data_IF_942473074008
#
_entry.id   IF_942473074008
#
_cell.length_a   1.000
_cell.length_b   1.000
_cell.length_c   1.000
_cell.angle_alpha   90.00
_cell.angle_beta   90.00
_cell.angle_gamma   90.00
#
_symmetry.space_group_name_H-M   'P 1'
#
loop_
_entity.id
_entity.type
_entity.pdbx_description
1 polymer ?
#
# COMPACT_ATOMS: atom_id res chain seq x y z
N UNK A 1 20.23 -4.41 0.38
CA UNK A 1 20.58 -5.86 0.69
C UNK A 1 20.50 -6.52 -0.05
N UNK A 2 20.98 -7.04 -0.81
CA UNK A 2 20.97 -8.21 -1.67
C UNK A 2 21.06 -10.00 -0.90
N UNK A 3 20.59 -10.47 -1.85
CA UNK A 3 20.53 -12.01 -0.86
C UNK A 3 22.17 -12.70 -1.29
N UNK A 4 22.38 -13.21 -0.31
CA UNK A 4 24.22 -13.90 -0.54
C UNK A 4 24.69 -13.00 0.14
N UNK A 5 24.71 -11.50 0.18
CA UNK A 5 25.01 -10.70 0.95
C UNK A 5 25.80 -11.23 2.64
N UNK A 6 26.80 -10.67 3.12
CA UNK A 6 26.66 -11.13 4.58
C UNK A 6 26.65 -10.04 5.36
N UNK A 7 26.04 -10.31 6.39
CA UNK A 7 25.89 -8.97 7.47
C UNK A 7 27.19 -8.73 8.08
N UNK A 8 27.73 -7.96 9.09
CA UNK A 8 28.97 -7.67 9.73
C UNK A 8 29.33 -9.27 10.75
N UNK A 9 28.74 -10.38 10.95
CA UNK A 9 28.79 -11.30 11.90
C UNK A 9 28.90 -12.47 11.05
N UNK A 10 29.13 -12.14 9.26
CA UNK A 10 29.25 -13.35 8.75
C UNK A 10 27.77 -14.57 8.46
N UNK A 11 26.82 -13.47 8.63
CA UNK A 11 25.34 -14.39 8.21
C UNK A 11 24.98 -13.86 7.09
N UNK A 12 24.68 -15.03 6.14
CA UNK A 12 24.21 -14.33 4.76
C UNK A 12 22.43 -14.19 5.31
N UNK A 13 21.96 -13.32 4.47
CA UNK A 13 20.75 -12.83 4.40
C UNK A 13 20.39 -13.84 2.86
N UNK A 14 19.32 -14.34 3.80
CA UNK A 14 18.63 -15.31 2.44
C UNK A 14 16.98 -15.06 2.73
N UNK A 15 16.42 -14.48 1.41
CA UNK A 15 15.45 -15.03 0.91
C UNK A 15 14.98 -16.44 1.11
N UNK A 16 13.31 -16.71 2.06
CA UNK A 16 13.01 -17.67 2.17
C UNK A 16 11.89 -18.12 1.11
N UNK A 17 11.87 -19.69 1.10
CA UNK A 17 10.52 -19.49 0.38
C UNK A 17 9.13 -19.10 1.10
N UNK A 18 8.35 -18.45 0.12
CA UNK A 18 6.98 -17.71 1.28
C UNK A 18 5.98 -18.91 1.18
N UNK A 19 4.67 -17.89 1.32
CA UNK A 19 3.78 -18.88 1.86
C UNK A 19 2.99 -19.98 0.33
N UNK A 20 3.31 -19.50 -0.91
CA UNK A 20 3.68 -20.36 -2.08
C UNK A 20 4.32 -19.67 -3.21
N UNK A 21 4.63 -20.75 -4.15
CA UNK A 21 5.91 -20.69 -4.86
C UNK A 21 5.81 -19.33 -5.67
N UNK A 22 7.20 -18.23 -5.54
CA UNK A 22 7.40 -17.18 -6.18
C UNK A 22 7.23 -16.18 -4.90
N UNK A 23 6.46 -16.39 -4.14
CA UNK A 23 6.04 -15.61 -2.91
C UNK A 23 7.73 -15.02 -2.24
N UNK A 24 8.16 -13.83 -2.43
CA UNK A 24 9.28 -13.32 -2.03
C UNK A 24 9.01 -12.52 -1.00
N UNK A 25 8.27 -12.33 -0.17
CA UNK A 25 8.36 -11.92 1.25
C UNK A 25 8.28 -12.02 2.58
N UNK A 26 9.45 -13.50 2.25
CA UNK A 26 9.82 -14.05 3.77
C UNK A 26 11.46 -13.21 3.71
N UNK A 27 11.71 -13.19 4.96
CA UNK A 27 13.60 -13.24 5.28
C UNK A 27 13.78 -13.42 6.82
N UNK A 28 14.91 -14.09 6.81
CA UNK A 28 15.16 -14.29 8.29
C UNK A 28 16.24 -13.19 8.75
N UNK A 29 15.90 -12.89 10.35
CA UNK A 29 16.25 -11.87 10.80
C UNK A 29 16.94 -13.42 12.02
N UNK A 30 18.30 -12.18 12.16
CA UNK A 30 19.07 -13.24 13.62
C UNK A 30 19.76 -12.03 14.32
N UNK A 31 19.40 -11.92 15.20
CA UNK A 31 19.17 -11.18 16.67
C UNK A 31 20.54 -11.91 17.82
N UNK A 32 21.55 -11.12 18.17
CA UNK A 32 21.98 -11.79 18.94
C UNK A 32 21.44 -11.51 20.22
N UNK A 33 21.13 -12.06 21.61
CA UNK A 33 20.95 -11.77 22.81
C UNK A 33 21.83 -10.54 23.70
N UNK A 34 21.76 -9.85 24.26
CA UNK A 34 22.86 -8.91 24.91
C UNK A 34 23.64 -9.90 25.94
N UNK A 35 23.40 -11.11 26.13
CA UNK A 35 24.50 -12.00 27.43
C UNK A 35 24.92 -13.39 26.45
N UNK A 36 25.52 -12.95 24.69
CA UNK A 36 25.54 -14.25 24.48
C UNK A 36 25.41 -14.92 24.24
N UNK A 37 24.73 -15.76 24.96
CA UNK A 37 24.20 -17.37 24.36
C UNK A 37 23.41 -17.89 23.57
N UNK A 38 22.98 -17.19 22.87
CA UNK A 38 22.32 -17.71 22.08
C UNK A 38 21.50 -16.70 20.66
N UNK A 39 21.92 -17.03 19.68
CA UNK A 39 21.55 -16.24 18.38
C UNK A 39 19.58 -16.42 18.13
N UNK A 40 19.32 -15.44 18.24
CA UNK A 40 17.36 -15.60 17.57
C UNK A 40 17.34 -15.54 16.20
N UNK A 41 16.57 -16.96 15.65
CA UNK A 41 16.12 -16.23 14.44
C UNK A 41 14.44 -16.74 14.68
N UNK A 42 14.56 -15.48 13.75
CA UNK A 42 12.75 -15.15 13.20
C UNK A 42 12.58 -15.17 11.81
N UNK A 43 11.52 -15.82 11.22
CA UNK A 43 10.86 -15.06 10.46
C UNK A 43 9.89 -14.17 10.34
N UNK A 44 10.53 -13.16 9.19
CA UNK A 44 9.85 -12.13 9.03
C UNK A 44 8.99 -11.95 7.44
N UNK A 45 8.17 -11.05 7.30
CA UNK A 45 7.66 -10.95 6.38
C UNK A 45 7.89 -9.37 6.34
N UNK A 46 8.31 -8.96 4.66
CA UNK A 46 8.48 -7.39 4.06
C UNK A 46 7.27 -6.90 4.68
N UNK A 47 6.01 -7.34 4.37
CA UNK A 47 4.52 -6.69 4.35
C UNK A 47 3.86 -6.55 6.22
N UNK A 48 5.39 -6.81 7.08
CA UNK A 48 4.83 -6.01 8.36
C UNK A 48 5.07 -4.85 8.70
N UNK A 49 3.16 -4.50 9.44
CA UNK A 49 4.16 -3.18 9.83
C UNK A 49 4.00 -2.13 8.57
N UNK A 50 4.16 -0.73 8.68
CA UNK A 50 4.05 0.36 7.40
C UNK A 50 5.09 -0.43 6.50
N UNK A 51 4.60 -0.40 5.35
CA UNK A 51 5.64 -0.85 4.45
C UNK A 51 5.02 -0.26 3.03
N UNK A 52 6.34 -0.31 1.62
CA UNK A 52 5.84 -0.22 0.33
C UNK A 52 6.21 -0.88 -0.62
N UNK A 53 4.95 -1.51 -1.20
CA UNK A 53 5.08 -2.51 -2.46
C UNK A 53 5.98 -1.91 -3.73
N UNK A 54 6.28 -2.93 -4.68
CA UNK A 54 6.84 -2.60 -5.89
C UNK A 54 6.44 -3.75 -6.37
N UNK A 55 6.17 -3.82 -8.42
CA UNK A 55 5.63 -4.64 -8.86
C UNK A 55 6.74 -5.84 -9.21
N UNK A 56 8.09 -5.84 -9.36
CA UNK A 56 8.85 -6.45 -9.58
C UNK A 56 9.42 -7.95 -9.38
N UNK A 57 9.03 -7.95 -7.53
CA UNK A 57 8.99 -8.72 -6.47
C UNK A 57 7.92 -9.46 -6.80
N UNK A 58 6.93 -9.58 -7.30
CA UNK A 58 5.83 -10.34 -7.29
C UNK A 58 5.60 -11.02 -9.05
N UNK A 59 6.48 -10.63 -9.71
CA UNK A 59 6.42 -11.05 -11.05
C UNK A 59 6.23 -13.04 -11.60
N UNK A 60 7.10 -13.68 -10.52
CA UNK A 60 7.01 -15.19 -10.47
C UNK A 60 5.56 -15.39 -10.06
N UNK A 61 4.79 -14.79 -9.66
CA UNK A 61 3.55 -15.47 -9.04
C UNK A 61 2.06 -14.65 -9.29
N UNK A 62 2.60 -13.55 -10.41
CA UNK A 62 1.49 -12.45 -11.06
C UNK A 62 1.99 -12.76 -12.33
N UNK A 63 1.31 -14.09 -13.08
CA UNK A 63 1.13 -13.99 -14.57
C UNK A 63 0.37 -12.61 -15.12
N UNK A 64 0.78 -12.76 -16.49
CA UNK A 64 0.17 -11.18 -17.40
C UNK A 64 0.11 -9.84 -16.42
N UNK A 65 1.38 -9.89 -15.81
CA UNK A 65 1.82 -8.29 -15.49
C UNK A 65 2.80 -8.31 -16.50
N UNK A 66 3.10 -6.73 -16.77
CA UNK A 66 4.57 -5.88 -17.43
C UNK A 66 5.79 -6.71 -17.20
N UNK A 67 6.80 -7.07 -18.06
CA UNK A 67 7.61 -7.73 -17.88
C UNK A 67 8.64 -5.92 -17.46
N UNK A 68 8.26 -4.95 -17.71
CA UNK A 68 9.08 -3.49 -17.64
C UNK A 68 8.91 -3.14 -15.88
N UNK A 69 7.66 -4.45 -14.97
CA UNK A 69 7.59 -3.33 -13.73
C UNK A 69 8.53 -3.18 -12.61
N UNK A 70 8.75 -2.23 -12.23
CA UNK A 70 9.72 -1.87 -11.28
C UNK A 70 10.06 -2.62 -9.28
N UNK A 71 11.02 -3.31 -9.77
CA UNK A 71 11.06 -3.44 -8.08
C UNK A 71 11.07 -2.44 -6.83
N UNK A 72 10.77 -2.01 -5.66
CA UNK A 72 10.88 -0.86 -4.66
C UNK A 72 12.58 -0.44 -4.75
N UNK A 73 13.63 -1.33 -4.89
CA UNK A 73 14.76 -1.28 -4.89
C UNK A 73 15.72 -0.69 -6.98
N UNK A 74 14.71 -0.36 -7.54
CA UNK A 74 14.87 -0.07 -8.73
C UNK A 74 14.26 1.65 -9.19
N UNK A 75 13.33 1.79 -8.70
CA UNK A 75 12.62 2.88 -7.85
C UNK A 75 13.44 4.28 -7.43
N UNK A 76 13.31 5.54 -8.31
CA UNK A 76 14.00 6.88 -7.79
C UNK A 76 14.02 6.79 -6.37
N UNK A 77 14.36 7.35 -6.04
CA UNK A 77 14.21 8.09 -4.48
C UNK A 77 13.02 8.59 -4.18
N UNK A 78 12.47 10.00 -5.86
CA UNK A 78 11.82 10.64 -5.50
C UNK A 78 10.23 10.55 -5.56
N UNK A 79 10.02 9.01 -5.76
CA UNK A 79 8.94 8.22 -5.64
C UNK A 79 8.60 8.12 -4.21
N UNK A 80 9.15 8.44 -3.73
CA UNK A 80 9.11 7.40 -2.07
C UNK A 80 8.98 9.49 -1.24
N UNK A 81 9.60 10.11 -1.94
CA UNK A 81 10.01 11.64 -0.88
C UNK A 81 9.53 12.70 -1.94
N UNK A 82 8.93 13.88 -1.70
CA UNK A 82 8.44 15.45 -2.20
C UNK A 82 6.87 15.33 -1.94
N UNK A 83 5.81 16.20 -2.94
CA UNK A 83 5.11 17.02 -2.28
C UNK A 83 4.00 16.17 -2.31
N UNK A 84 3.15 15.68 -1.61
CA UNK A 84 2.16 14.67 -1.01
C UNK A 84 0.98 15.52 -0.98
N UNK A 85 -0.65 15.24 -1.65
CA UNK A 85 -1.50 15.55 -1.61
C UNK A 85 -2.51 14.72 -0.40
N UNK A 86 -2.82 15.10 0.64
CA UNK A 86 -3.90 14.19 1.72
C UNK A 86 -4.80 14.50 1.45
N UNK A 87 -5.91 13.74 1.27
CA UNK A 87 -7.24 13.17 0.95
C UNK A 87 -8.16 12.64 2.49
N UNK A 88 -8.76 13.19 2.62
CA UNK A 88 -9.84 12.73 3.79
C UNK A 88 -11.13 12.53 2.87
N UNK A 89 -11.75 11.49 2.91
CA UNK A 89 -13.06 11.22 2.34
C UNK A 89 -14.14 11.00 2.99
N UNK A 90 -13.94 11.28 4.39
CA UNK A 90 -14.89 11.35 5.87
C UNK A 90 -16.42 11.45 5.05
N UNK A 91 -15.82 12.19 4.06
CA UNK A 91 -17.39 12.81 3.81
C UNK A 91 -18.47 11.70 2.73
N UNK A 92 -17.62 11.14 2.48
CA UNK A 92 -18.22 9.88 1.52
C UNK A 92 -18.95 8.95 2.75
N UNK A 93 -20.03 9.20 2.87
CA UNK A 93 -20.97 8.70 3.95
C UNK A 93 -21.43 7.60 3.17
N UNK A 94 -21.47 6.45 3.86
CA UNK A 94 -22.13 4.84 3.45
C UNK A 94 -23.58 5.04 2.73
N UNK A 95 -23.57 4.31 2.36
CA UNK A 95 -25.20 4.67 1.95
C UNK A 95 -25.93 3.07 1.98
N UNK A 96 -27.32 3.04 1.78
CA UNK A 96 -27.63 1.32 1.68
C UNK A 96 -27.25 1.24 0.28
N UNK A 97 -27.60 -0.46 -0.28
CA UNK A 97 -27.11 -0.99 -0.95
C UNK A 97 -27.53 -0.95 -2.50
N UNK A 98 -28.88 -0.15 -2.59
CA UNK A 98 -29.53 0.11 -3.61
C UNK A 98 -28.50 1.24 -4.48
N UNK A 99 -27.90 2.38 -3.28
CA UNK A 99 -27.23 3.44 -3.62
C UNK A 99 -25.98 3.23 -3.59
N UNK A 100 -25.51 1.77 -3.98
CA UNK A 100 -24.13 1.29 -3.55
C UNK A 100 -24.04 0.38 -4.56
N UNK A 101 -24.19 0.19 -5.46
CA UNK A 101 -24.65 -0.97 -6.49
C UNK A 101 -23.15 -0.13 -7.06
N UNK A 102 -22.29 -1.99 -7.30
CA UNK A 102 -20.96 -1.40 -7.63
C UNK A 102 -19.79 -2.09 -6.75
N UNK A 103 -20.22 -2.29 -5.04
CA UNK A 103 -19.21 -2.17 -4.33
C UNK A 103 -18.89 -3.67 -4.86
N UNK A 104 -17.29 -3.80 -4.35
CA UNK A 104 -16.45 -4.82 -4.60
C UNK A 104 -16.64 -5.90 -3.95
N UNK A 105 -17.58 -6.89 -3.65
CA UNK A 105 -17.74 -8.08 -2.84
C UNK A 105 -17.63 -8.70 -3.93
N UNK A 106 -16.40 -9.39 -3.56
CA UNK A 106 -15.61 -10.40 -4.63
C UNK A 106 -16.68 -11.62 -4.20
N UNK A 107 -16.72 -12.90 -5.33
CA UNK A 107 -17.24 -14.16 -5.15
C UNK A 107 -17.26 -14.87 -4.45
N UNK A 108 -18.02 -15.45 -3.31
CA UNK A 108 -18.35 -16.21 -2.23
C UNK A 108 -18.68 -15.29 -0.97
N UNK A 109 -18.41 -14.08 -1.25
CA UNK A 109 -18.71 -12.96 0.40
C UNK A 109 -20.37 -13.18 0.49
N UNK A 110 -20.81 -13.77 1.34
CA UNK A 110 -22.11 -13.96 1.80
C UNK A 110 -22.17 -12.24 2.53
N UNK A 111 -22.79 -11.81 2.19
CA UNK A 111 -23.30 -10.58 3.12
C UNK A 111 -24.57 -11.11 4.10
N UNK A 112 -23.84 -11.38 5.57
CA UNK A 112 -24.52 -11.57 6.60
C UNK A 112 -25.47 -10.46 7.05
N UNK A 113 -26.95 -10.49 6.70
CA UNK A 113 -27.88 -9.66 6.75
C UNK A 113 -27.91 -8.59 7.95
N UNK A 114 -26.48 -8.99 8.89
CA UNK A 114 -26.76 -8.28 10.15
C UNK A 114 -26.52 -6.85 10.13
N UNK A 115 -25.76 -6.12 9.95
CA UNK A 115 -25.23 -4.96 9.68
C UNK A 115 -26.00 -4.20 8.82
N UNK A 116 -27.06 -3.13 8.93
CA UNK A 116 -28.02 -2.10 8.37
C UNK A 116 -27.37 -1.99 6.67
N UNK A 117 -27.03 -3.11 5.89
CA UNK A 117 -26.87 -3.14 5.01
C UNK A 117 -26.08 -1.63 4.09
N UNK A 118 -25.31 -1.08 4.91
CA UNK A 118 -24.67 0.23 4.61
C UNK A 118 -23.56 0.03 3.98
N UNK A 119 -23.20 0.51 2.85
CA UNK A 119 -22.10 0.48 2.09
C UNK A 119 -21.25 1.76 1.25
N UNK A 120 -20.14 1.43 1.69
CA UNK A 120 -19.19 2.48 1.13
C UNK A 120 -19.28 3.29 -0.20
N UNK A 121 -19.15 4.42 -0.74
CA UNK A 121 -19.37 4.68 -2.14
C UNK A 121 -17.71 4.96 -2.84
N UNK A 122 -18.08 4.66 -3.99
CA UNK A 122 -16.91 4.69 -4.94
C UNK A 122 -16.39 6.02 -5.01
N UNK A 123 -15.00 6.06 -4.85
CA UNK A 123 -14.61 7.05 -4.79
C UNK A 123 -14.59 7.70 -6.85
N UNK A 124 -14.62 8.74 -6.62
CA UNK A 124 -14.58 9.27 -7.90
C UNK A 124 -13.34 10.36 -8.35
N UNK A 125 -13.04 10.68 -9.40
CA UNK A 125 -12.07 11.71 -10.15
C UNK A 125 -12.75 13.20 -8.73
N UNK A 126 -13.64 13.18 -8.84
CA UNK A 126 -14.16 14.83 -8.19
C UNK A 126 -13.41 14.38 -6.97
N UNK A 127 -13.71 13.97 -6.43
CA UNK A 127 -13.44 13.33 -5.01
C UNK A 127 -11.97 13.79 -4.25
N UNK A 128 -10.83 13.09 -5.60
CA UNK A 128 -9.75 13.77 -5.43
C UNK A 128 -9.33 15.16 -6.24
N UNK A 129 -10.02 15.58 -6.06
CA UNK A 129 -10.08 16.95 -7.22
C UNK A 129 -8.86 17.46 -6.50
N UNK A 130 -8.15 17.35 -5.58
CA UNK A 130 -6.86 18.56 -4.71
C UNK A 130 -5.68 17.98 -5.36
N UNK A 131 -5.83 16.35 -5.96
CA UNK A 131 -4.60 15.90 -6.48
C UNK A 131 -3.80 16.53 -7.28
N UNK A 132 -2.65 16.66 -7.26
CA UNK A 132 -1.83 17.68 -8.22
C UNK A 132 -1.10 16.66 -9.34
N UNK A 133 -0.99 16.96 -10.09
CA UNK A 133 0.14 15.91 -11.21
C UNK A 133 1.35 15.57 -10.46
N UNK A 134 1.94 14.82 -10.46
CA UNK A 134 2.83 14.23 -9.76
C UNK A 134 3.29 14.17 -8.74
N UNK A 135 1.89 14.10 -7.88
CA UNK A 135 1.74 14.23 -6.36
C UNK A 135 2.28 12.74 -5.56
N UNK A 136 2.69 12.33 -4.48
CA UNK A 136 2.38 11.37 -3.69
C UNK A 136 1.23 11.65 -2.95
N UNK A 137 0.07 10.18 -3.23
CA UNK A 137 -1.37 10.52 -2.83
C UNK A 137 -1.54 9.78 -1.71
N UNK A 138 -1.96 10.59 -0.56
CA UNK A 138 -2.40 10.02 0.73
C UNK A 138 -3.55 9.98 1.39
N UNK A 139 -4.11 8.99 1.28
CA UNK A 139 -6.00 8.48 1.28
C UNK A 139 -6.09 8.40 3.29
N UNK A 140 -7.17 8.61 3.48
CA UNK A 140 -7.76 8.22 4.56
C UNK A 140 -9.81 8.52 4.75
N UNK A 141 -10.03 7.62 5.63
CA UNK A 141 -11.71 7.99 5.86
C UNK A 141 -11.56 7.47 7.07
N UNK A 142 -12.86 7.57 7.78
CA UNK A 142 -13.43 7.25 9.48
C UNK A 142 -14.26 6.34 9.22
N UNK A 143 -14.19 5.32 7.73
CA UNK A 143 -14.83 4.09 7.74
C UNK A 143 -14.22 2.57 7.96
N UNK A 144 -14.77 1.54 8.13
CA UNK A 144 -14.24 0.45 8.38
C UNK A 144 -14.98 -0.38 7.63
N UNK A 145 -14.04 -1.71 7.45
CA UNK A 145 -15.00 -3.02 7.01
C UNK A 145 -15.62 -2.27 5.48
N UNK A 146 -16.50 -3.04 5.20
CA UNK A 146 -17.91 -2.81 4.05
C UNK A 146 -18.13 -1.15 4.02
N UNK A 147 -18.30 -0.61 5.27
CA UNK A 147 -18.48 1.20 4.84
C UNK A 147 -17.25 1.91 4.46
N UNK A 148 -16.12 1.28 4.45
CA UNK A 148 -15.09 1.85 3.36
C UNK A 148 -15.81 2.60 2.07
N UNK A 149 -15.11 3.86 1.84
CA UNK A 149 -15.13 4.03 0.31
C UNK A 149 -14.39 3.66 -0.18
N UNK A 150 -14.45 3.04 -2.02
CA UNK A 150 -13.42 2.36 -2.44
C UNK A 150 -13.16 2.68 -3.83
N UNK A 151 -11.82 2.39 -4.21
CA UNK A 151 -11.16 2.11 -5.44
C UNK A 151 -11.59 1.67 -6.53
N UNK A 152 -12.23 2.16 -7.38
CA UNK A 152 -12.54 1.63 -8.92
C UNK A 152 -11.27 1.58 -9.60
N UNK A 153 -11.63 0.99 -10.92
CA UNK A 153 -10.67 0.76 -11.96
C UNK A 153 -10.35 1.85 -12.73
N UNK A 154 -11.74 2.78 -13.01
CA UNK A 154 -11.98 3.91 -13.56
C UNK A 154 -10.99 4.87 -13.23
N UNK A 155 -11.32 4.95 -11.61
CA UNK A 155 -10.51 6.41 -10.76
C UNK A 155 -8.99 6.01 -10.64
N UNK A 156 -8.64 4.45 -10.40
CA UNK A 156 -7.17 4.34 -10.55
C UNK A 156 -6.18 4.58 -11.84
N UNK A 157 -7.24 4.22 -13.03
CA UNK A 157 -6.41 4.68 -14.49
C UNK A 157 -6.62 5.80 -14.21
N UNK A 158 -7.51 6.96 -14.06
CA UNK A 158 -7.22 8.32 -14.14
C UNK A 158 -6.07 9.11 -12.77
N UNK A 159 -6.01 8.28 -11.59
CA UNK A 159 -4.64 8.54 -10.94
C UNK A 159 -3.96 8.05 -11.89
N UNK A 160 -3.49 7.36 -12.68
CA UNK A 160 -2.39 6.79 -13.69
C UNK A 160 -2.14 7.81 -14.12
N UNK A 161 -3.18 7.85 -15.21
CA UNK A 161 -3.09 8.29 -16.87
C UNK A 161 -2.80 9.99 -16.55
N UNK A 162 -4.12 10.71 -16.06
CA UNK A 162 -3.92 11.87 -15.60
C UNK A 162 -3.74 12.66 -14.75
N UNK A 163 -3.63 12.02 -13.61
CA UNK A 163 -2.55 12.80 -12.03
C UNK A 163 -1.33 12.41 -12.42
N UNK A 164 -0.79 11.18 -12.72
CA UNK A 164 0.43 10.69 -12.56
C UNK A 164 1.13 10.37 -11.51
N UNK A 165 0.12 10.18 -10.52
CA UNK A 165 0.54 10.05 -9.19
C UNK A 165 1.95 8.88 -9.08
N UNK A 166 2.94 9.45 -8.34
CA UNK A 166 3.82 8.72 -7.83
C UNK A 166 3.79 7.21 -7.30
N UNK A 167 3.24 7.60 -6.38
CA UNK A 167 2.88 6.23 -5.27
C UNK A 167 1.18 6.52 -4.68
N UNK A 168 0.65 5.86 -3.80
CA UNK A 168 -0.11 5.76 -3.01
C UNK A 168 -0.26 5.43 -1.80
N UNK A 169 -0.15 6.31 -1.09
CA UNK A 169 -0.48 5.74 0.44
C UNK A 169 -2.13 5.67 1.32
N UNK A 170 -2.18 4.22 1.79
CA UNK A 170 -3.43 4.42 2.50
C UNK A 170 -3.34 3.96 3.66
N UNK A 171 -4.32 4.61 4.32
CA UNK A 171 -4.33 4.51 5.88
C UNK A 171 -4.73 2.93 6.22
N UNK A 172 -4.77 2.34 7.49
CA UNK A 172 -4.69 1.15 7.96
C UNK A 172 -5.74 0.57 7.62
N UNK A 173 -6.72 1.49 8.01
CA UNK A 173 -7.98 1.79 7.70
C UNK A 173 -8.83 2.47 6.69
N UNK A 174 -10.13 2.38 6.35
CA UNK A 174 -10.48 3.96 6.00
C UNK A 174 -10.51 3.87 4.46
N UNK A 175 -9.80 3.02 3.35
CA UNK A 175 -10.35 3.01 1.80
C UNK A 175 -10.35 1.68 1.58
N UNK A 176 -11.13 1.04 0.72
CA UNK A 176 -11.06 -0.54 0.62
C UNK A 176 -10.49 -0.27 -0.65
N UNK A 177 -9.23 -0.75 -0.87
CA UNK A 177 -8.56 -0.71 -2.00
C UNK A 177 -8.09 -2.59 -2.94
N UNK A 178 -8.26 -3.25 -1.70
CA UNK A 178 -8.07 -4.86 -2.08
C UNK A 178 -8.90 -5.65 -2.99
N UNK A 179 -10.55 -4.84 -3.11
CA UNK A 179 -11.70 -5.58 -3.55
C UNK A 179 -12.10 -7.01 -2.46
N UNK A 180 -12.83 -6.69 -1.54
CA UNK A 180 -13.15 -7.92 -0.90
C UNK A 180 -12.34 -8.87 -0.64
N UNK A 181 -10.78 -8.35 -0.30
CA UNK A 181 -10.40 -9.52 0.20
C UNK A 181 -10.52 -11.33 -0.22
N UNK A 182 -10.90 -11.51 -1.17
CA UNK A 182 -11.40 -12.72 -1.62
C UNK A 182 -10.64 -12.70 -2.06
N UNK A 183 -10.35 -13.38 -1.55
CA UNK A 183 -9.78 -14.18 -1.25
C UNK A 183 -8.66 -14.96 -1.86
N UNK A 184 -8.69 -15.48 -3.09
CA UNK A 184 -7.73 -16.25 -4.00
C UNK A 184 -6.33 -16.20 -3.43
N UNK A 185 -5.89 -14.69 -3.67
CA UNK A 185 -4.85 -14.12 -3.13
C UNK A 185 -4.73 -13.43 -3.43
N UNK A 186 -3.87 -12.13 -3.34
CA UNK A 186 -3.73 -10.92 -3.30
C UNK A 186 -2.99 -10.20 -4.22
N UNK A 187 -2.13 -11.45 -5.69
CA UNK A 187 -2.39 -11.65 -6.88
C UNK A 187 -3.61 -10.92 -7.35
N UNK A 188 -5.04 -11.29 -7.28
CA UNK A 188 -6.07 -10.89 -7.82
C UNK A 188 -6.75 -10.34 -7.87
N UNK A 189 -6.17 -8.62 -6.77
CA UNK A 189 -6.44 -7.50 -6.55
C UNK A 189 -6.40 -7.04 -8.42
N UNK A 190 -7.42 -6.12 -8.78
CA UNK A 190 -6.73 -5.60 -10.22
C UNK A 190 -6.39 -4.26 -9.69
N UNK A 191 -7.07 -3.52 -8.56
CA UNK A 191 -5.80 -2.49 -8.40
C UNK A 191 -4.62 -2.79 -8.29
N UNK A 192 -4.53 -3.42 -6.94
CA UNK A 192 -2.97 -3.83 -6.82
C UNK A 192 -2.38 -3.98 -8.22
N UNK A 193 -3.01 -4.85 -9.01
CA UNK A 193 -2.29 -5.18 -10.36
C UNK A 193 -2.51 -3.59 -11.35
N UNK A 194 -2.80 -2.77 -11.38
CA UNK A 194 -3.05 -1.75 -12.07
C UNK A 194 -2.12 -0.71 -11.97
N UNK A 195 -1.76 -0.43 -10.46
CA UNK A 195 -0.98 0.73 -9.40
C UNK A 195 0.36 0.06 -9.71
N UNK A 196 0.60 -0.85 -9.51
CA UNK A 196 2.14 -1.57 -9.48
C UNK A 196 2.61 -2.42 -10.98
N UNK A 197 1.38 -2.31 -11.90
CA UNK A 197 2.05 -2.32 -13.10
C UNK A 197 2.01 -1.32 -14.05
N UNK A 198 1.66 -0.35 -13.45
CA UNK A 198 2.20 1.00 -14.02
C UNK A 198 3.07 1.92 -13.28
N UNK A 199 3.76 1.12 -12.43
CA UNK A 199 5.01 1.45 -11.48
C UNK A 199 4.92 2.21 -10.31
N UNK A 200 3.62 2.22 -10.17
CA UNK A 200 2.89 3.19 -9.00
C UNK A 200 3.23 2.18 -7.63
N UNK A 201 4.21 2.47 -6.54
CA UNK A 201 4.00 1.80 -5.76
C UNK A 201 3.06 1.82 -4.57
N UNK A 202 2.83 1.08 -3.72
CA UNK A 202 1.46 1.70 -2.61
C UNK A 202 2.02 1.15 -1.40
N UNK A 203 1.59 1.80 -0.54
CA UNK A 203 2.51 2.42 0.56
C UNK A 203 1.44 2.27 1.38
N UNK A 204 1.37 0.99 2.68
CA UNK A 204 -0.02 0.23 3.41
C UNK A 204 1.18 -0.59 4.15
N UNK A 205 0.35 -0.90 5.59
CA UNK A 205 -0.72 0.22 5.86
C UNK A 205 -0.06 1.32 6.47
N UNK A 206 -1.01 2.63 6.87
CA UNK A 206 -0.26 3.87 7.22
C UNK A 206 -1.02 3.62 8.31
N UNK A 207 -0.45 5.08 9.29
CA UNK A 207 -1.53 5.53 10.90
C UNK A 207 -1.14 6.87 10.60
N UNK A 208 -2.05 7.15 11.28
CA UNK A 208 -2.49 8.80 11.52
C UNK A 208 -1.96 10.30 10.42
N UNK A 209 -2.64 9.33 9.46
CA UNK A 209 -2.72 10.28 8.22
C UNK A 209 -4.15 11.46 8.34
N UNK A 210 -5.23 10.51 9.33
CA UNK A 210 -6.36 11.36 9.70
C UNK A 210 -5.90 12.69 10.76
N UNK A 211 -4.53 12.61 11.19
CA UNK A 211 -4.14 13.67 12.01
C UNK A 211 -3.53 14.67 11.35
N UNK A 212 -3.42 14.70 9.92
CA UNK A 212 -2.80 15.62 9.34
C UNK A 212 -3.71 16.83 9.33
N UNK A 213 -3.86 18.14 9.26
CA UNK A 213 -4.45 18.95 8.96
C UNK A 213 -4.58 19.59 7.49
N UNK A 214 -3.26 19.49 7.08
CA UNK A 214 -3.06 20.37 5.77
C UNK A 214 -3.41 19.65 4.57
N UNK A 215 -4.19 20.21 3.71
CA UNK A 215 -4.46 19.36 2.27
C UNK A 215 -3.08 19.05 1.41
N UNK A 216 -2.11 19.87 1.52
CA UNK A 216 -0.41 19.70 0.99
C UNK A 216 0.26 19.42 2.10
N UNK A 217 1.14 18.09 2.12
CA UNK A 217 2.78 18.03 2.87
C UNK A 217 3.61 17.74 2.05
N UNK A 218 4.51 17.93 2.86
CA UNK A 218 6.01 17.02 2.13
C UNK A 218 6.35 15.68 3.10
N UNK A 219 5.74 14.52 2.24
CA UNK A 219 6.13 13.08 2.58
C UNK A 219 7.87 12.58 2.57
N UNK A 220 7.92 11.95 3.33
CA UNK A 220 9.09 11.29 3.63
C UNK A 220 8.90 9.75 3.60
N UNK A 221 9.27 8.58 3.05
CA UNK A 221 8.81 7.34 3.31
C UNK A 221 9.80 6.40 2.47
N UNK A 222 11.06 6.59 2.66
CA UNK A 222 11.88 5.35 1.26
C UNK A 222 12.15 4.69 1.83
N UNK A 223 12.16 3.34 1.29
CA UNK A 223 12.02 2.44 1.63
C UNK A 223 13.88 1.86 1.72
N UNK A 224 13.90 0.78 2.60
CA UNK A 224 14.99 -0.39 2.20
C UNK A 224 15.47 -0.68 1.19
N UNK A 225 16.90 -0.34 0.61
CA UNK A 225 17.16 -1.04 -0.62
C UNK A 225 17.16 -2.81 -0.65
N UNK A 226 15.81 -3.38 -0.69
CA UNK A 226 16.31 -4.85 -0.36
C UNK A 226 15.86 -5.64 -1.98
N UNK A 227 17.00 -5.78 -2.40
CA UNK A 227 16.67 -6.42 -4.12
C UNK A 227 15.68 -7.84 -4.11
N UNK A 228 14.80 -8.14 -4.95
CA UNK A 228 13.92 -9.19 -5.08
C UNK A 228 12.83 -9.31 -4.20
N UNK A 229 12.51 -8.61 -3.07
CA UNK A 229 11.88 -8.33 -2.45
C UNK A 229 10.71 -7.77 -2.76
N UNK A 230 9.33 -8.25 -2.40
CA UNK A 230 7.73 -7.73 -2.65
C UNK A 230 7.79 -6.30 -2.35
N UNK A 231 8.02 -6.56 -1.25
CA UNK A 231 7.51 -4.75 -0.23
C UNK A 231 9.22 -4.44 0.21
N UNK A 232 9.02 -3.41 1.11
CA UNK A 232 10.13 -2.98 2.32
C UNK A 232 9.54 -1.91 3.14
N UNK A 233 10.23 -2.07 4.18
CA UNK A 233 9.90 -1.69 5.46
C UNK A 233 9.77 -0.04 4.99
N UNK A 234 9.15 1.16 5.80
CA UNK A 234 9.03 2.27 5.79
C UNK A 234 8.88 2.64 7.32
N UNK A 235 8.92 3.98 7.40
CA UNK A 235 8.34 4.60 8.36
C UNK A 235 8.73 6.20 8.10
N UNK A 236 7.19 6.12 7.26
CA UNK A 236 6.45 7.39 6.84
C UNK A 236 6.18 8.64 7.86
N UNK A 237 6.84 9.93 7.30
CA UNK A 237 6.59 10.80 7.65
C UNK A 237 6.06 12.11 6.85
N UNK A 238 5.58 12.73 7.47
CA UNK A 238 4.65 13.85 6.95
C UNK A 238 4.89 15.35 7.98
N UNK A 239 5.31 16.23 6.78
CA UNK A 239 6.21 17.65 7.06
C UNK A 239 4.97 18.52 6.46
N UNK A 240 4.03 19.14 7.55
CA UNK A 240 3.39 20.41 7.13
C UNK A 240 3.90 21.32 6.88
N UNK A 241 3.43 22.53 6.01
CA UNK A 241 3.77 23.62 6.18
C UNK A 241 3.70 24.39 7.33
N UNK A 242 4.58 25.45 8.12
CA UNK A 242 4.40 26.00 9.29
C UNK A 242 2.96 27.11 9.58
N UNK A 243 2.27 26.90 10.30
CA UNK A 243 0.82 27.61 10.77
C UNK A 243 1.45 29.01 10.18
N UNK A 244 0.27 29.50 8.98
CA UNK A 244 0.76 30.99 9.20
C UNK A 244 0.24 31.15 10.39
N UNK A 245 1.02 32.83 10.67
CA UNK A 245 1.34 33.52 11.89
C UNK A 245 -0.24 34.20 11.81
N UNK A 246 -0.68 33.76 12.35
CA UNK A 246 -2.25 35.10 12.77
C UNK A 246 -2.07 36.52 12.87
#
# INVERSE_FOLDING_TARGET
IEEGTTDPYGKPWVMQEGRFPGDNSLFTLYSAPADDAVWHQERMTSHHGAHVQGGKGHIDHWPGMPADMQGVWEMPLETFVGPASVVSLDHLEPRADEQSAGYPLGEGYKLTSQSGDLRGQEILPEHLASVEQGDILLMTSCYEGLQQPWLSASTVTWLIEDRQIRMLGLQATGVQWQYALKAEAPANSPIRRMLLGANVPISHPLVNIETIKSDRVFYFGVPLNMSKFEASFIRAIAFEPPEANS
#
